data_IF_942519929700
#
_entry.id   IF_942519929700
#
_cell.length_a   1.000
_cell.length_b   1.000
_cell.length_c   1.000
_cell.angle_alpha   90.00
_cell.angle_beta   90.00
_cell.angle_gamma   90.00
#
_symmetry.space_group_name_H-M   'P 1'
#
loop_
_entity.id
_entity.type
_entity.pdbx_description
1 polymer ?
#
# COMPACT_ATOMS: atom_id res chain seq x y z
N UNK A 1 11.12 -13.88 -0.40
CA UNK A 1 11.89 -12.65 -0.81
C UNK A 1 11.10 -11.62 -1.61
N UNK A 2 10.75 -10.46 -1.26
CA UNK A 2 10.32 -9.90 -1.92
C UNK A 2 11.41 -9.17 -2.89
N UNK A 3 11.15 -8.67 -3.97
CA UNK A 3 12.06 -7.78 -5.20
C UNK A 3 11.55 -6.72 -5.40
N UNK A 4 12.21 -5.61 -5.08
CA UNK A 4 12.15 -4.03 -5.51
C UNK A 4 12.50 -3.36 -6.33
N UNK A 5 12.04 -2.99 -7.26
CA UNK A 5 12.80 -1.75 -7.95
C UNK A 5 12.67 -0.29 -7.93
N UNK A 6 13.36 0.70 -9.16
CA UNK A 6 12.55 2.03 -8.82
C UNK A 6 11.33 1.99 -9.54
N UNK A 7 10.58 3.08 -8.97
CA UNK A 7 9.17 2.91 -9.38
C UNK A 7 9.20 3.92 -10.27
N UNK A 8 9.52 5.37 -10.55
CA UNK A 8 9.89 6.10 -11.30
C UNK A 8 11.49 7.19 -11.03
N UNK A 9 11.97 7.16 -12.31
CA UNK A 9 12.95 8.60 -12.15
C UNK A 9 13.13 9.52 -11.33
N UNK A 10 11.66 10.29 -11.42
CA UNK A 10 11.70 11.04 -10.46
C UNK A 10 10.98 11.11 -8.78
N UNK A 11 11.03 9.63 -8.39
CA UNK A 11 10.44 9.42 -7.46
C UNK A 11 11.60 8.66 -6.79
N UNK A 12 12.51 9.13 -6.05
CA UNK A 12 13.59 8.46 -5.57
C UNK A 12 13.61 7.43 -4.15
N UNK A 13 12.90 8.03 -3.61
CA UNK A 13 12.02 7.28 -2.12
C UNK A 13 11.25 6.08 -2.59
N UNK A 14 10.68 6.06 -3.74
CA UNK A 14 9.95 4.85 -3.76
C UNK A 14 9.87 3.95 -4.93
N UNK A 15 9.67 3.27 -4.56
CA UNK A 15 10.00 1.50 -5.12
C UNK A 15 8.74 0.96 -5.18
N UNK A 16 9.00 -0.40 -6.24
CA UNK A 16 7.18 -0.98 -6.48
C UNK A 16 8.13 -2.57 -6.34
N UNK A 17 7.55 -3.59 -6.06
CA UNK A 17 8.07 -4.84 -5.49
C UNK A 17 7.46 -5.45 -7.37
N UNK A 18 8.45 -6.63 -7.65
CA UNK A 18 7.37 -7.43 -8.35
C UNK A 18 6.19 -7.98 -8.35
N UNK A 19 5.56 -8.39 -9.29
CA UNK A 19 4.38 -9.18 -8.82
C UNK A 19 3.95 -10.13 -7.87
N UNK A 20 3.45 -10.11 -6.56
CA UNK A 20 3.27 -10.95 -5.78
C UNK A 20 2.04 -11.87 -6.08
N UNK A 21 1.96 -13.17 -5.91
CA UNK A 21 1.30 -14.31 -6.48
C UNK A 21 0.65 -14.70 -4.99
N UNK A 22 -0.38 -14.70 -4.94
CA UNK A 22 -1.78 -15.06 -4.02
C UNK A 22 -2.09 -16.28 -4.29
N UNK A 23 -1.14 -17.49 -4.01
CA UNK A 23 -1.92 -18.44 -4.54
C UNK A 23 -3.34 -19.28 -4.02
N UNK A 24 -3.59 -18.78 -3.27
CA UNK A 24 -5.26 -18.96 -2.67
C UNK A 24 -6.35 -18.28 -3.33
N UNK A 25 -5.88 -17.56 -3.86
CA UNK A 25 -7.08 -16.81 -4.73
C UNK A 25 -6.85 -16.12 -6.50
N UNK A 26 -5.49 -16.72 -6.34
CA UNK A 26 -4.73 -16.76 -8.16
C UNK A 26 -5.04 -15.46 -8.33
N UNK A 27 -4.46 -14.16 -7.43
CA UNK A 27 -4.24 -12.96 -7.83
C UNK A 27 -2.95 -12.22 -7.50
N UNK A 28 -2.15 -11.30 -8.04
CA UNK A 28 -1.35 -10.82 -8.70
C UNK A 28 -1.16 -9.53 -8.06
N UNK A 29 -0.91 -9.08 -7.17
CA UNK A 29 -0.64 -7.39 -6.87
C UNK A 29 0.66 -7.07 -6.92
N UNK A 30 1.18 -5.86 -6.61
CA UNK A 30 2.33 -5.05 -6.20
C UNK A 30 2.28 -4.56 -4.93
N UNK A 31 3.17 -4.34 -4.64
CA UNK A 31 3.73 -3.45 -3.58
C UNK A 31 4.47 -2.43 -3.69
N UNK A 32 3.87 -0.93 -3.62
CA UNK A 32 4.83 0.15 -3.61
C UNK A 32 5.37 0.72 -2.28
N UNK A 33 6.29 0.99 -2.13
CA UNK A 33 6.81 1.16 -0.75
C UNK A 33 7.13 2.96 -1.11
N UNK A 34 6.78 3.75 -0.22
CA UNK A 34 7.28 5.31 0.41
C UNK A 34 8.16 4.63 1.42
N UNK A 35 9.17 5.61 1.56
CA UNK A 35 10.20 5.82 2.52
C UNK A 35 10.07 7.55 3.10
N UNK A 36 10.78 7.91 4.00
CA UNK A 36 10.85 9.72 4.38
C UNK A 36 12.14 9.66 3.85
N UNK A 37 12.58 10.47 3.10
CA UNK A 37 14.37 10.61 2.80
C UNK A 37 15.23 11.36 3.92
N UNK A 38 14.47 12.05 4.61
CA UNK A 38 15.54 12.56 5.98
C UNK A 38 14.95 12.78 7.06
N UNK A 39 13.25 12.09 7.48
CA UNK A 39 12.89 12.07 8.58
C UNK A 39 13.11 10.53 9.36
N UNK A 40 13.07 10.47 10.56
CA UNK A 40 12.42 8.69 10.87
C UNK A 40 11.22 8.56 10.86
N UNK A 41 10.96 7.40 10.87
CA UNK A 41 9.52 6.91 10.90
C UNK A 41 8.93 7.50 12.06
N UNK A 42 7.85 7.97 11.77
CA UNK A 42 6.33 8.57 12.79
C UNK A 42 5.36 7.81 12.79
N UNK A 43 4.89 7.89 11.38
CA UNK A 43 4.01 6.97 10.86
C UNK A 43 3.91 6.42 9.30
N UNK A 44 2.98 4.99 10.11
CA UNK A 44 3.63 3.68 8.91
C UNK A 44 2.12 3.88 8.12
N UNK A 45 1.27 4.11 6.60
CA UNK A 45 0.25 4.34 6.09
C UNK A 45 0.07 2.88 5.47
N UNK A 46 -0.81 1.87 5.70
CA UNK A 46 -1.10 1.24 4.46
C UNK A 46 -2.21 1.82 3.94
N UNK A 47 -1.51 1.53 2.30
CA UNK A 47 -2.79 2.46 1.40
C UNK A 47 -3.91 0.68 0.31
N UNK A 48 -4.73 1.10 0.11
CA UNK A 48 -5.38 0.11 -0.94
C UNK A 48 -5.07 1.28 -2.56
N UNK A 49 -5.66 0.42 -3.44
CA UNK A 49 -5.27 1.00 -4.34
C UNK A 49 -4.05 1.88 -4.91
N UNK A 50 -2.77 1.63 -4.56
CA UNK A 50 -1.59 1.94 -4.62
C UNK A 50 -1.16 2.53 -5.77
N UNK A 51 -2.06 2.57 -6.82
CA UNK A 51 -1.75 2.59 -7.98
C UNK A 51 -2.16 4.10 -8.60
N UNK A 52 -3.04 4.58 -7.93
CA UNK A 52 -3.95 5.99 -7.91
C UNK A 52 -2.47 6.86 -7.05
N UNK A 53 -1.90 6.48 -5.44
CA UNK A 53 -1.26 7.59 -4.77
C UNK A 53 0.00 8.41 -5.87
N UNK A 54 0.72 8.44 -6.41
CA UNK A 54 1.42 9.15 -6.49
C UNK A 54 2.08 9.76 -7.89
N UNK A 55 1.35 9.00 -9.45
CA UNK A 55 1.94 8.80 -10.58
C UNK A 55 0.53 9.25 -11.27
N UNK A 56 0.23 9.90 -12.26
CA UNK A 56 -1.15 10.15 -13.49
C UNK A 56 -0.41 9.14 -14.37
N UNK A 57 0.40 8.75 -14.71
CA UNK A 57 1.24 7.51 -15.61
C UNK A 57 0.29 6.40 -15.38
N UNK A 58 0.94 6.05 -13.90
CA UNK A 58 0.49 4.61 -13.21
C UNK A 58 -0.74 4.08 -13.29
N UNK A 59 -1.95 4.69 -13.28
CA UNK A 59 -3.25 4.56 -13.13
C UNK A 59 -4.16 4.54 -14.44
N UNK A 60 -5.24 4.16 -14.93
CA UNK A 60 -6.54 4.44 -15.97
C UNK A 60 -6.89 6.00 -16.16
N UNK A 61 -6.87 6.41 -14.72
CA UNK A 61 -7.53 7.77 -14.71
C UNK A 61 -7.31 8.91 -15.39
N UNK A 62 -6.20 9.13 -15.51
CA UNK A 62 -5.19 10.78 -15.95
C UNK A 62 -5.18 11.34 -14.87
N UNK A 63 -5.37 11.00 -13.23
CA UNK A 63 -4.87 12.06 -12.47
C UNK A 63 -4.81 10.96 -11.18
N UNK A 64 -3.65 11.31 -10.39
CA UNK A 64 -3.38 10.62 -9.25
C UNK A 64 -4.06 11.94 -7.77
N UNK A 65 -3.56 11.20 -6.48
CA UNK A 65 -3.42 11.36 -5.44
C UNK A 65 -2.72 12.39 -5.08
N UNK A 66 -1.91 12.67 -5.81
CA UNK A 66 -0.52 13.83 -5.65
C UNK A 66 -0.24 13.10 -4.24
N UNK A 67 0.13 11.95 -3.47
CA UNK A 67 0.47 11.94 -1.98
C UNK A 67 2.26 12.21 -1.63
N UNK A 68 2.82 12.11 -2.72
CA UNK A 68 4.54 12.70 -2.20
C UNK A 68 4.38 13.64 -1.77
N UNK A 69 3.91 14.92 -3.12
CA UNK A 69 3.90 15.79 -2.81
C UNK A 69 3.32 16.57 -1.17
N UNK A 70 1.98 16.10 -1.14
CA UNK A 70 1.37 16.02 0.41
C UNK A 70 2.58 15.69 1.61
N UNK A 71 3.15 14.65 1.77
CA UNK A 71 3.66 14.08 2.53
C UNK A 71 5.26 14.94 2.77
N UNK A 72 5.62 15.50 1.40
CA UNK A 72 6.84 15.72 1.50
C UNK A 72 6.70 17.59 1.90
N UNK A 73 5.48 18.05 2.26
CA UNK A 73 5.20 19.44 2.59
C UNK A 73 5.31 18.83 4.36
N UNK A 74 3.95 17.75 4.65
CA UNK A 74 4.31 17.59 5.76
C UNK A 74 5.67 17.40 7.12
N UNK A 75 6.25 16.67 6.17
CA UNK A 75 8.01 16.57 6.54
C UNK A 75 8.69 17.73 6.52
N UNK A 76 8.39 18.60 5.80
CA UNK A 76 9.39 19.79 5.68
C UNK A 76 8.76 20.37 6.96
N UNK A 77 7.35 20.93 7.13
CA UNK A 77 6.51 21.44 8.05
C UNK A 77 6.76 20.80 9.54
N UNK A 78 7.30 19.55 9.62
CA UNK A 78 7.15 18.66 10.97
C UNK A 78 8.28 18.06 11.58
N UNK A 79 8.49 17.25 12.60
CA UNK A 79 9.60 16.38 12.69
C UNK A 79 8.95 14.54 12.09
N UNK A 80 7.69 14.66 11.37
CA UNK A 80 7.19 13.41 11.07
C UNK A 80 7.69 12.73 10.28
N UNK A 81 7.98 11.74 10.12
CA UNK A 81 8.28 11.03 8.90
C UNK A 81 6.99 9.78 8.54
N UNK A 82 6.48 9.81 7.28
CA UNK A 82 5.86 8.83 7.00
C UNK A 82 6.28 7.96 6.00
N UNK A 83 6.20 6.47 6.50
CA UNK A 83 6.70 5.50 5.29
C UNK A 83 4.67 4.80 4.85
N UNK A 84 4.80 4.43 3.79
CA UNK A 84 4.03 3.90 2.78
C UNK A 84 4.02 2.84 2.42
N UNK A 85 3.36 1.66 2.51
CA UNK A 85 3.18 0.60 2.15
C UNK A 85 1.95 0.74 1.60
N UNK A 86 2.03 0.67 -0.39
CA UNK A 86 0.62 0.74 -1.27
C UNK A 86 0.49 -0.81 -1.41
N UNK A 87 -0.71 -1.60 -1.74
CA UNK A 87 -0.91 -2.83 -2.44
C UNK A 87 -1.71 -2.18 -3.82
N UNK A 88 -1.33 -2.45 -4.76
CA UNK A 88 -1.68 -2.49 -6.13
C UNK A 88 -3.58 -2.68 -5.96
N UNK A 89 -3.96 -2.71 -6.74
CA UNK A 89 -5.48 -3.39 -7.61
C UNK A 89 -5.06 -4.40 -8.32
N UNK A 90 -5.65 -4.92 -8.85
CA UNK A 90 -5.80 -5.58 -10.49
C UNK A 90 -7.43 -6.08 -10.75
N UNK A 91 -7.37 -6.65 -12.12
CA UNK A 91 -8.75 -7.05 -12.87
C UNK A 91 -9.33 -7.45 -11.34
N UNK A 92 -9.37 -8.50 -10.41
CA UNK A 92 -10.00 -8.94 -9.72
C UNK A 92 -10.63 -8.25 -8.60
N UNK A 93 -10.11 -7.12 -8.82
CA UNK A 93 -10.60 -5.65 -8.03
C UNK A 93 -12.04 -5.92 -7.18
N UNK A 94 -13.06 -6.12 -7.54
CA UNK A 94 -14.30 -6.13 -7.25
C UNK A 94 -14.37 -7.07 -6.24
N UNK A 95 -13.82 -8.53 -6.90
CA UNK A 95 -13.43 -9.23 -5.82
C UNK A 95 -12.40 -9.66 -4.45
N UNK A 96 -11.67 -9.01 -4.93
CA UNK A 96 -10.43 -8.80 -4.20
C UNK A 96 -11.02 -7.73 -2.56
N UNK A 97 -11.89 -6.69 -2.90
CA UNK A 97 -12.43 -5.84 -1.76
C UNK A 97 -13.76 -5.45 -1.72
N UNK A 98 -14.09 -6.85 -1.50
CA UNK A 98 -15.88 -6.98 -1.64
C UNK A 98 -15.74 -7.60 0.07
N UNK A 99 -15.55 -7.43 1.23
CA UNK A 99 -15.73 -7.47 2.15
C UNK A 99 -17.19 -8.44 3.00
N UNK A 100 -17.70 -8.09 2.52
CA UNK A 100 -18.98 -8.38 2.37
C UNK A 100 -19.74 -9.74 0.97
N UNK A 101 -19.15 -10.74 1.10
CA UNK A 101 -19.57 -12.07 -0.30
C UNK A 101 -21.06 -12.24 0.00
N UNK A 102 -21.33 -12.92 -1.28
CA UNK A 102 -23.14 -12.93 -1.07
C UNK A 102 -22.62 -14.68 -0.50
N UNK A 103 -24.09 -14.92 0.19
CA UNK A 103 -23.96 -16.50 1.35
C UNK A 103 -23.42 -17.43 0.01
N UNK A 104 -22.24 -18.09 0.78
CA UNK A 104 -21.99 -19.05 0.33
C UNK A 104 -20.56 -18.86 -1.05
N UNK A 105 -20.32 -17.99 -1.28
CA UNK A 105 -18.74 -17.13 -1.54
C UNK A 105 -17.77 -17.30 -0.88
N UNK A 106 -16.73 -17.41 -1.59
CA UNK A 106 -15.18 -17.03 -1.14
C UNK A 106 -14.76 -15.72 -0.27
N UNK A 107 -14.62 -15.53 0.65
CA UNK A 107 -14.30 -14.17 1.24
C UNK A 107 -12.89 -13.77 0.60
N UNK A 108 -13.06 -13.43 -0.69
CA UNK A 108 -11.63 -12.97 -1.00
C UNK A 108 -10.97 -11.69 -0.38
N UNK A 109 -11.54 -11.05 0.00
CA UNK A 109 -11.49 -9.90 0.74
C UNK A 109 -10.72 -10.09 2.04
N UNK A 110 -10.62 -10.84 2.80
CA UNK A 110 -10.77 -11.10 3.87
C UNK A 110 -9.23 -11.96 4.04
N UNK A 111 -9.10 -13.04 2.77
CA UNK A 111 -7.85 -13.34 2.45
C UNK A 111 -6.49 -12.37 1.91
N UNK A 112 -7.08 -11.83 1.43
CA UNK A 112 -6.17 -10.57 1.20
C UNK A 112 -5.86 -9.80 2.02
N UNK A 113 -6.63 -9.35 3.11
CA UNK A 113 -6.28 -8.53 4.00
C UNK A 113 -5.20 -9.30 4.95
N UNK A 114 -5.55 -10.92 4.75
CA UNK A 114 -4.56 -11.29 6.10
C UNK A 114 -3.16 -11.69 5.27
N UNK A 115 -3.30 -11.68 4.54
CA UNK A 115 -2.06 -11.56 3.19
C UNK A 115 -0.78 -11.07 3.68
N UNK A 116 -1.73 -9.36 3.44
CA UNK A 116 -1.33 -7.94 3.72
C UNK A 116 -0.68 -8.45 4.89
N UNK A 117 -1.66 -8.26 6.18
CA UNK A 117 -1.52 -8.25 7.36
C UNK A 117 -0.26 -9.22 8.01
N UNK A 118 -0.26 -10.61 7.28
CA UNK A 118 0.03 -11.52 8.56
C UNK A 118 1.80 -12.12 7.28
N UNK A 119 1.82 -11.96 5.83
CA UNK A 119 2.69 -12.14 5.17
C UNK A 119 3.67 -10.70 5.13
N UNK A 120 3.22 -9.69 4.42
CA UNK A 120 3.77 -8.78 3.39
C UNK A 120 4.12 -7.56 4.81
N UNK A 121 3.16 -7.26 5.32
CA UNK A 121 4.04 -6.06 6.34
C UNK A 121 4.94 -6.73 7.27
N UNK A 122 4.90 -8.11 8.10
CA UNK A 122 5.95 -8.16 8.79
C UNK A 122 7.27 -8.00 8.43
N UNK A 123 7.28 -8.94 6.49
CA UNK A 123 8.50 -8.44 6.22
C UNK A 123 8.90 -7.04 6.00
N UNK A 124 8.16 -6.25 5.53
CA UNK A 124 8.43 -5.35 5.04
C UNK A 124 8.79 -4.07 6.25
N UNK A 125 8.36 -4.21 7.73
CA UNK A 125 8.65 -3.94 8.81
C UNK A 125 9.70 -4.26 8.92
N UNK A 126 10.73 -5.49 9.27
CA UNK A 126 11.12 -6.08 8.81
C UNK A 126 12.78 -5.77 8.23
N UNK A 127 12.43 -5.89 7.06
CA UNK A 127 13.58 -5.12 5.91
C UNK A 127 13.76 -3.77 6.38
N UNK A 128 13.05 -3.20 6.78
CA UNK A 128 13.03 -1.59 6.78
C UNK A 128 13.33 -1.00 8.22
N UNK A 129 13.54 -2.00 8.95
CA UNK A 129 13.71 -1.64 10.74
C UNK A 129 12.72 -0.64 10.93
N UNK A 130 11.62 -0.92 10.75
CA UNK A 130 10.41 -0.21 11.23
C UNK A 130 10.49 -0.41 13.01
N UNK A 131 10.14 0.68 13.63
CA UNK A 131 9.76 0.14 15.20
C UNK A 131 8.20 0.16 15.06
N UNK A 132 7.54 -1.01 15.14
CA UNK A 132 5.89 -1.30 14.76
C UNK A 132 5.10 -0.51 16.05
N UNK A 133 5.99 -0.71 17.38
CA UNK A 133 4.98 -0.52 18.30
C UNK A 133 4.79 0.74 18.74
N UNK A 134 6.11 1.76 18.26
CA UNK A 134 6.28 3.58 18.20
C UNK A 134 5.77 4.05 17.39
N UNK A 135 5.38 3.68 15.86
CA UNK A 135 4.89 4.28 14.70
C UNK A 135 3.39 4.90 14.80
N UNK A 136 2.78 5.66 14.50
CA UNK A 136 1.16 5.78 14.23
C UNK A 136 0.59 4.96 13.46
N UNK A 137 -0.21 4.41 13.06
CA UNK A 137 -1.20 3.64 12.15
C UNK A 137 -2.00 3.78 11.45
N UNK A 138 -1.76 3.89 10.18
CA UNK A 138 -3.33 5.06 9.39
C UNK A 138 -3.33 4.04 7.79
N UNK A 139 -4.71 3.45 8.07
CA UNK A 139 -5.26 2.93 6.95
C UNK A 139 -6.28 3.74 6.15
N UNK A 140 -5.30 3.70 4.29
CA UNK A 140 -6.10 4.79 3.41
C UNK A 140 -6.61 3.97 2.83
N UNK A 141 -7.58 4.68 2.13
CA UNK A 141 -8.25 4.04 0.81
C UNK A 141 -9.41 4.70 0.42
N UNK A 142 -10.20 4.78 -0.74
CA UNK A 142 -11.11 5.23 -1.63
C UNK A 142 -11.84 4.64 -1.93
N UNK A 143 -12.91 4.52 -2.29
CA UNK A 143 -14.22 3.87 -2.94
C UNK A 143 -14.36 2.14 -2.00
N UNK A 144 -14.14 1.50 -2.75
CA UNK A 144 -13.94 -0.06 -2.53
C UNK A 144 -12.31 0.06 -1.61
N UNK A 145 -11.28 0.29 -1.96
CA UNK A 145 -10.63 0.75 -0.95
C UNK A 145 -10.42 1.20 0.27
N UNK A 146 -11.70 2.63 0.35
CA UNK A 146 -11.39 2.68 2.21
C UNK A 146 -13.31 1.85 2.42
N UNK A 147 -13.76 1.12 2.09
CA UNK A 147 -14.66 -0.30 2.25
C UNK A 147 -13.77 -1.19 3.17
N UNK A 148 -12.00 -1.67 2.76
CA UNK A 148 -11.41 -2.49 2.83
C UNK A 148 -10.80 -1.82 4.46
N UNK A 149 -10.33 -0.49 4.36
CA UNK A 149 -9.78 0.22 5.47
C UNK A 149 -10.93 -0.05 7.22
N UNK A 150 -12.34 -0.27 6.89
CA UNK A 150 -12.94 -0.84 8.26
C UNK A 150 -12.91 -2.13 8.35
N UNK A 151 -12.50 -3.01 7.55
CA UNK A 151 -12.05 -4.60 7.91
C UNK A 151 -11.13 -5.24 8.87
#
# INVERSE_FOLDING_TARGET
MLLFSEYDQSLKNISISQPVVDVDIEDTNSLIIRYPKFKRVTHLILSYDAQNLFLKQKNGFGYCMDLEDALQEQEENTDNGYFVIGVTSNSSRKTQYNPYPRVGGTNHAIKHIDNIMNKFLPQIIGDYDIDYNYVNKIVLGSSMGGLMSFK
#
